data_IF_605373262805
#
_entry.id   IF_605373262805
#
_cell.length_a   1.000
_cell.length_b   1.000
_cell.length_c   1.000
_cell.angle_alpha   90.00
_cell.angle_beta   90.00
_cell.angle_gamma   90.00
#
_symmetry.space_group_name_H-M   'P 1'
#
loop_
_entity.id
_entity.type
_entity.pdbx_description
1 polymer ?
#
# COMPACT_ATOMS: atom_id res chain seq x y z
N UNK A 1 -51.75 -2.71 -29.50
CA UNK A 1 -50.38 -1.99 -29.36
C UNK A 1 -49.49 -3.27 -28.28
N UNK A 2 -48.19 -3.34 -28.60
CA UNK A 2 -47.36 -4.48 -27.86
C UNK A 2 -46.54 -3.06 -27.55
N UNK A 3 -45.51 -3.57 -26.41
CA UNK A 3 -44.40 -2.84 -26.04
C UNK A 3 -42.68 -4.01 -26.75
N UNK A 4 -41.97 -3.16 -26.84
CA UNK A 4 -40.82 -3.05 -27.38
C UNK A 4 -39.95 -3.12 -26.12
N UNK A 5 -39.43 -4.65 -26.15
CA UNK A 5 -39.01 -5.95 -25.03
C UNK A 5 -37.39 -4.53 -24.57
N UNK A 6 -37.30 -4.50 -25.29
CA UNK A 6 -35.68 -3.12 -25.11
C UNK A 6 -36.01 -1.97 -24.37
N UNK A 7 -36.39 -0.70 -25.00
CA UNK A 7 -37.17 0.06 -24.68
C UNK A 7 -38.28 1.12 -24.16
N UNK A 8 -38.82 -0.36 -23.92
CA UNK A 8 -40.83 -0.10 -23.33
C UNK A 8 -41.29 1.02 -23.88
N UNK A 9 -41.11 1.27 -24.90
CA UNK A 9 -41.81 2.41 -25.82
C UNK A 9 -43.36 1.26 -26.37
N UNK A 10 -44.15 1.84 -26.98
CA UNK A 10 -45.86 1.50 -27.31
C UNK A 10 -45.28 1.65 -28.82
N UNK A 11 -45.57 0.06 -29.66
CA UNK A 11 -45.46 -0.31 -30.94
C UNK A 11 -47.12 -0.42 -31.44
N UNK A 12 -47.68 0.25 -32.68
CA UNK A 12 -48.46 -0.13 -33.29
C UNK A 12 -48.43 -1.40 -34.09
N UNK A 13 -49.73 -2.25 -34.26
CA UNK A 13 -49.71 -3.64 -34.20
C UNK A 13 -49.08 -3.86 -35.77
N UNK A 14 -48.64 -2.71 -36.60
CA UNK A 14 -48.29 -2.84 -37.99
C UNK A 14 -46.80 -2.40 -37.84
N UNK A 15 -46.54 -2.24 -36.73
CA UNK A 15 -44.63 -1.54 -36.83
C UNK A 15 -43.59 -2.61 -36.15
N UNK A 16 -44.41 -3.70 -35.35
CA UNK A 16 -43.81 -5.09 -34.84
C UNK A 16 -42.96 -5.80 -35.39
N UNK A 17 -41.33 -5.49 -34.56
CA UNK A 17 -40.16 -6.30 -35.10
C UNK A 17 -40.30 -7.54 -34.46
N UNK A 18 -40.47 -9.19 -34.52
CA UNK A 18 -40.01 -10.48 -34.12
C UNK A 18 -38.57 -10.64 -34.12
N UNK A 19 -37.95 -10.75 -33.17
CA UNK A 19 -36.78 -11.50 -33.64
C UNK A 19 -36.66 -12.72 -33.10
N UNK A 20 -36.51 -13.84 -34.23
CA UNK A 20 -36.37 -15.29 -34.81
C UNK A 20 -35.68 -16.23 -33.70
N UNK A 21 -34.55 -15.52 -32.85
CA UNK A 21 -33.66 -15.63 -31.89
C UNK A 21 -34.23 -15.64 -30.54
N UNK A 22 -34.40 -14.65 -30.13
CA UNK A 22 -34.91 -14.23 -28.64
C UNK A 22 -36.48 -14.63 -28.40
N UNK A 23 -37.02 -14.52 -29.69
CA UNK A 23 -38.78 -14.68 -29.57
C UNK A 23 -39.83 -13.74 -28.89
N UNK A 24 -38.86 -12.23 -28.57
CA UNK A 24 -39.06 -11.02 -28.45
C UNK A 24 -39.90 -9.62 -29.28
N UNK A 25 -40.71 -9.06 -29.13
CA UNK A 25 -40.99 -7.73 -30.06
C UNK A 25 -40.50 -6.68 -30.15
N UNK A 26 -39.65 -6.11 -30.92
CA UNK A 26 -38.76 -5.20 -30.59
C UNK A 26 -39.21 -3.39 -31.66
N UNK A 27 -39.23 -2.67 -31.38
CA UNK A 27 -39.61 -1.48 -32.65
C UNK A 27 -38.41 -1.36 -33.45
N UNK A 28 -38.66 -0.17 -34.55
CA UNK A 28 -37.59 -0.13 -35.63
C UNK A 28 -36.48 0.29 -35.01
N UNK A 29 -35.93 1.02 -33.90
CA UNK A 29 -34.63 1.27 -33.46
C UNK A 29 -34.06 -0.28 -32.97
N UNK A 30 -35.32 -1.18 -32.50
CA UNK A 30 -34.19 -1.37 -31.69
C UNK A 30 -34.42 -3.31 -32.28
N UNK A 31 -34.83 -3.73 -34.33
CA UNK A 31 -35.36 -4.72 -34.72
C UNK A 31 -34.19 -5.74 -35.19
N UNK A 32 -32.62 -4.88 -35.02
CA UNK A 32 -31.24 -5.65 -35.40
C UNK A 32 -30.98 -6.36 -33.78
N UNK A 33 -30.46 -7.68 -34.01
CA UNK A 33 -30.38 -8.37 -33.00
C UNK A 33 -29.30 -8.03 -32.06
N UNK A 34 -28.14 -6.97 -32.84
CA UNK A 34 -27.37 -6.27 -32.26
C UNK A 34 -27.51 -4.89 -31.06
N UNK A 35 -28.71 -4.61 -31.63
CA UNK A 35 -29.06 -3.25 -30.92
C UNK A 35 -29.98 -3.46 -30.18
N UNK A 36 -30.73 -4.58 -29.54
CA UNK A 36 -31.38 -4.82 -28.71
C UNK A 36 -30.43 -6.18 -27.98
N UNK A 37 -29.26 -6.29 -27.95
CA UNK A 37 -28.14 -6.75 -27.17
C UNK A 37 -29.04 -8.30 -26.91
N UNK A 38 -28.65 -9.04 -28.36
CA UNK A 38 -29.59 -10.58 -27.90
C UNK A 38 -28.27 -11.47 -28.06
N UNK A 39 -29.09 -11.94 -26.75
CA UNK A 39 -28.00 -12.76 -25.87
C UNK A 39 -27.52 -13.72 -26.98
N UNK A 40 -28.31 -14.29 -27.23
CA UNK A 40 -27.76 -15.64 -28.26
C UNK A 40 -27.03 -15.70 -29.40
N UNK A 41 -26.96 -14.22 -29.97
CA UNK A 41 -26.39 -13.44 -31.21
C UNK A 41 -25.22 -13.93 -30.53
N UNK A 42 -24.89 -12.53 -29.62
CA UNK A 42 -23.35 -12.33 -28.75
C UNK A 42 -22.61 -13.80 -28.19
N UNK A 43 -23.45 -14.51 -28.22
CA UNK A 43 -22.81 -15.51 -27.42
C UNK A 43 -22.02 -16.87 -28.65
N UNK A 44 -22.76 -16.24 -30.00
CA UNK A 44 -22.27 -17.20 -31.14
C UNK A 44 -20.99 -16.35 -31.35
N UNK A 45 -21.02 -15.15 -31.94
CA UNK A 45 -19.81 -14.07 -31.97
C UNK A 45 -18.71 -14.55 -31.37
N UNK A 46 -18.86 -14.66 -30.15
CA UNK A 46 -17.96 -14.85 -28.76
C UNK A 46 -16.98 -16.45 -29.24
N UNK A 47 -18.34 -17.56 -29.44
CA UNK A 47 -17.38 -18.58 -29.89
C UNK A 47 -16.55 -18.63 -30.94
N UNK A 48 -17.16 -17.80 -31.93
CA UNK A 48 -16.16 -18.32 -33.24
C UNK A 48 -14.92 -17.16 -33.20
N UNK A 49 -14.49 -16.36 -32.34
CA UNK A 49 -13.60 -15.59 -32.05
C UNK A 49 -12.44 -16.83 -31.58
N UNK A 50 -12.66 -17.75 -30.66
CA UNK A 50 -12.06 -18.60 -30.29
C UNK A 50 -11.64 -20.00 -31.11
N UNK A 51 -12.11 -19.99 -31.85
CA UNK A 51 -12.14 -20.90 -33.03
C UNK A 51 -10.87 -20.65 -34.38
N UNK A 52 -10.50 -19.28 -34.34
CA UNK A 52 -9.89 -19.00 -35.54
C UNK A 52 -8.35 -18.41 -34.73
N UNK A 53 -8.42 -18.93 -33.41
CA UNK A 53 -6.95 -18.44 -32.45
C UNK A 53 -6.56 -19.82 -32.14
N UNK A 54 -7.20 -21.36 -32.71
CA UNK A 54 -7.45 -22.72 -32.11
C UNK A 54 -6.08 -23.37 -33.26
N UNK A 55 -5.71 -22.64 -34.31
CA UNK A 55 -5.23 -23.17 -35.59
C UNK A 55 -3.38 -23.22 -35.69
N UNK A 56 -2.81 -22.01 -34.97
CA UNK A 56 -1.60 -22.10 -34.85
C UNK A 56 -0.99 -22.58 -33.53
N UNK A 57 -1.88 -23.56 -33.10
CA UNK A 57 -0.61 -23.86 -31.26
C UNK A 57 -1.26 -24.99 -30.81
N UNK A 58 -1.10 -26.30 -32.10
CA UNK A 58 -1.48 -27.67 -32.35
C UNK A 58 -0.13 -28.57 -32.32
N UNK A 59 0.57 -27.43 -32.58
CA UNK A 59 2.09 -28.28 -32.35
C UNK A 59 3.09 -28.03 -31.40
N UNK A 60 2.97 -28.39 -30.49
CA UNK A 60 4.13 -28.54 -28.93
C UNK A 60 3.15 -29.02 -27.66
N UNK A 61 3.49 -29.94 -27.46
CA UNK A 61 3.18 -30.24 -25.75
C UNK A 61 1.23 -31.11 -25.52
N UNK A 62 1.75 -32.53 -26.14
CA UNK A 62 1.22 -33.54 -25.66
C UNK A 62 2.12 -34.19 -24.96
N UNK A 63 1.74 -33.84 -23.13
CA UNK A 63 2.21 -34.25 -21.89
C UNK A 63 1.05 -33.89 -20.83
N UNK A 64 -0.20 -34.39 -20.81
CA UNK A 64 -0.61 -35.07 -19.38
C UNK A 64 -0.15 -34.42 -18.41
N UNK A 65 -1.18 -33.86 -17.39
CA UNK A 65 -1.16 -33.78 -15.82
C UNK A 65 -2.93 -33.43 -15.86
N UNK A 66 -3.24 -34.39 -15.62
CA UNK A 66 -4.94 -34.29 -14.92
C UNK A 66 -4.79 -33.38 -13.76
N UNK A 67 -5.63 -32.03 -14.23
CA UNK A 67 -6.12 -31.48 -12.71
C UNK A 67 -7.84 -31.72 -13.01
N UNK A 68 -8.48 -32.00 -12.35
CA UNK A 68 -9.57 -31.94 -11.99
C UNK A 68 -10.26 -30.19 -12.14
N UNK A 69 -10.64 -29.93 -13.13
CA UNK A 69 -11.66 -28.99 -13.25
C UNK A 69 -12.79 -29.04 -12.58
N UNK A 70 -13.28 -28.88 -11.07
CA UNK A 70 -14.26 -28.87 -10.90
C UNK A 70 -14.70 -27.11 -11.50
N UNK A 71 -15.71 -27.52 -12.55
CA UNK A 71 -16.71 -26.67 -12.97
C UNK A 71 -17.40 -26.13 -12.10
N UNK A 72 -17.94 -24.84 -11.09
CA UNK A 72 -19.46 -24.55 -10.32
C UNK A 72 -20.61 -25.07 -10.85
N UNK A 73 -20.91 -26.20 -10.39
CA UNK A 73 -22.47 -26.48 -10.57
C UNK A 73 -22.87 -25.12 -10.79
N UNK A 74 -23.66 -24.32 -11.47
CA UNK A 74 -25.06 -23.33 -12.25
C UNK A 74 -25.80 -24.39 -11.66
N UNK A 75 -26.78 -24.12 -10.60
CA UNK A 75 -28.24 -24.46 -10.10
C UNK A 75 -28.65 -23.04 -10.13
N UNK A 76 -29.43 -22.08 -10.88
CA UNK A 76 -30.63 -21.40 -10.57
C UNK A 76 -31.94 -22.75 -9.66
N UNK A 77 -32.67 -22.00 -8.81
CA UNK A 77 -33.68 -22.59 -8.02
C UNK A 77 -34.93 -22.17 -8.95
N UNK A 78 -35.63 -23.53 -9.20
CA UNK A 78 -36.57 -23.56 -10.32
C UNK A 78 -37.99 -22.87 -9.62
N UNK A 79 -37.56 -21.97 -8.75
CA UNK A 79 -38.42 -21.29 -7.69
C UNK A 79 -38.39 -19.51 -8.07
N UNK A 80 -37.73 -18.91 -8.68
CA UNK A 80 -37.61 -17.67 -9.20
C UNK A 80 -36.86 -16.73 -8.04
N UNK A 81 -36.02 -17.65 -6.49
CA UNK A 81 -35.02 -16.60 -5.88
C UNK A 81 -33.95 -17.01 -6.84
N UNK A 82 -32.97 -15.34 -6.51
CA UNK A 82 -31.63 -15.17 -6.97
C UNK A 82 -31.31 -15.48 -5.93
N UNK A 83 -30.03 -16.45 -5.55
CA UNK A 83 -28.89 -16.27 -4.39
C UNK A 83 -27.55 -15.77 -5.35
N UNK A 84 -27.57 -14.47 -4.78
CA UNK A 84 -26.41 -13.87 -5.32
C UNK A 84 -25.03 -14.35 -4.55
N UNK A 85 -24.67 -15.63 -4.34
CA UNK A 85 -22.75 -15.51 -4.36
C UNK A 85 -22.36 -14.78 -4.62
N UNK A 86 -21.57 -14.03 -3.53
CA UNK A 86 -20.18 -13.53 -3.97
C UNK A 86 -19.09 -14.40 -4.51
N UNK A 87 -18.76 -14.21 -6.13
CA UNK A 87 -17.34 -14.42 -5.82
C UNK A 87 -16.27 -14.24 -5.24
N UNK A 88 -15.70 -15.46 -4.19
CA UNK A 88 -14.46 -15.11 -3.22
C UNK A 88 -13.68 -15.36 -4.71
N UNK A 89 -12.90 -14.42 -4.56
CA UNK A 89 -11.89 -14.17 -5.63
C UNK A 89 -10.35 -15.54 -5.21
N UNK A 90 -10.47 -16.06 -5.76
CA UNK A 90 -9.68 -17.50 -5.33
C UNK A 90 -7.74 -16.92 -5.87
N UNK A 91 -7.40 -16.84 -4.12
CA UNK A 91 -6.15 -15.99 -3.97
C UNK A 91 -5.29 -17.59 -4.00
N UNK A 92 -4.23 -17.52 -4.96
CA UNK A 92 -3.51 -18.71 -5.20
C UNK A 92 -2.84 -19.01 -3.79
N UNK A 93 -2.03 -19.48 -3.46
CA UNK A 93 -0.80 -20.36 -2.65
C UNK A 93 0.12 -19.38 -2.15
N UNK A 94 0.66 -18.99 -3.17
CA UNK A 94 1.44 -17.85 -3.10
C UNK A 94 1.23 -16.88 -4.26
N UNK A 95 0.47 -16.03 -3.47
CA UNK A 95 -0.18 -14.68 -5.23
C UNK A 95 1.40 -14.07 -5.86
N UNK A 96 2.47 -14.06 -5.22
CA UNK A 96 3.35 -13.61 -4.94
C UNK A 96 4.49 -14.30 -6.20
N UNK A 97 4.13 -15.24 -6.74
CA UNK A 97 4.85 -16.00 -7.86
C UNK A 97 4.33 -15.90 -9.22
N UNK A 98 5.08 -15.53 -9.88
CA UNK A 98 5.15 -15.00 -11.34
C UNK A 98 4.15 -15.89 -12.23
N UNK A 99 3.88 -17.03 -11.42
CA UNK A 99 3.10 -17.70 -12.14
C UNK A 99 1.64 -18.01 -11.75
N UNK A 100 1.32 -17.09 -10.70
CA UNK A 100 0.46 -16.98 -9.90
C UNK A 100 -1.13 -16.54 -10.64
N UNK A 101 -0.38 -15.82 -12.04
CA UNK A 101 -1.61 -15.05 -12.45
C UNK A 101 -2.24 -13.59 -12.39
N UNK A 102 -1.58 -13.39 -10.55
CA UNK A 102 -2.04 -11.90 -10.39
C UNK A 102 -1.22 -10.72 -10.91
N UNK A 103 -1.29 -10.08 -11.56
CA UNK A 103 -0.41 -8.92 -12.21
C UNK A 103 -0.41 -8.11 -11.03
N UNK A 104 0.64 -7.09 -10.20
CA UNK A 104 0.45 -6.24 -9.36
C UNK A 104 1.05 -4.93 -10.02
N UNK A 105 0.15 -3.91 -10.13
CA UNK A 105 0.29 -2.49 -11.45
C UNK A 105 1.33 -1.87 -9.74
N UNK A 106 2.06 -1.34 -10.64
CA UNK A 106 3.28 -0.24 -9.80
C UNK A 106 4.37 -1.24 -9.05
N UNK A 107 4.61 -2.34 -8.81
CA UNK A 107 5.61 -2.94 -8.46
C UNK A 107 7.06 -3.05 -8.87
N UNK A 108 8.07 -2.41 -8.55
CA UNK A 108 9.15 -2.63 -9.51
C UNK A 108 9.62 -4.23 -9.01
N UNK A 109 10.38 -4.07 -9.97
CA UNK A 109 11.24 -5.42 -10.26
C UNK A 109 10.53 -6.86 -9.48
N UNK A 110 9.60 -7.04 -10.33
CA UNK A 110 8.60 -8.08 -9.58
C UNK A 110 9.35 -8.95 -9.25
N UNK A 111 10.01 -9.98 -10.33
CA UNK A 111 10.72 -11.49 -9.72
C UNK A 111 11.52 -11.62 -9.22
N UNK A 112 12.35 -10.21 -8.30
CA UNK A 112 13.20 -10.36 -7.60
C UNK A 112 12.80 -10.19 -5.87
N UNK A 113 13.44 -10.87 -4.94
CA UNK A 113 13.26 -11.58 -3.81
C UNK A 113 13.07 -10.47 -2.72
N UNK A 114 12.17 -10.73 -2.10
CA UNK A 114 11.90 -9.35 -1.03
C UNK A 114 12.94 -8.78 -0.74
N UNK A 115 13.82 -10.00 -0.42
CA UNK A 115 15.70 -9.66 0.60
C UNK A 115 16.12 -8.03 -0.66
N UNK A 116 16.29 -8.18 -1.78
CA UNK A 116 17.06 -7.60 -2.59
C UNK A 116 15.76 -6.20 -2.29
N UNK A 117 14.65 -6.11 -2.38
CA UNK A 117 13.75 -4.53 -2.34
C UNK A 117 14.27 -4.34 -1.06
N UNK A 118 14.06 -4.67 0.44
CA UNK A 118 14.35 -4.51 1.51
C UNK A 118 15.79 -3.82 1.39
N UNK A 119 16.91 -4.27 0.83
CA UNK A 119 17.58 -4.02 1.05
C UNK A 119 18.30 -2.89 -0.12
N UNK A 120 17.75 -2.63 -0.88
CA UNK A 120 17.12 -1.27 -1.66
C UNK A 120 16.81 -0.08 -1.10
N UNK A 121 15.94 -0.42 -0.87
CA UNK A 121 15.32 0.42 -0.14
C UNK A 121 15.73 0.84 1.41
N UNK A 122 16.41 -0.19 2.33
CA UNK A 122 17.22 0.43 3.19
C UNK A 122 18.29 1.60 2.97
N UNK A 123 18.90 0.97 1.98
CA UNK A 123 20.25 2.06 1.16
C UNK A 123 19.62 3.26 0.80
N UNK A 124 18.47 3.00 0.18
CA UNK A 124 17.71 4.30 -0.28
C UNK A 124 17.85 4.72 0.47
N UNK A 125 17.01 4.93 1.99
CA UNK A 125 16.46 5.76 3.26
C UNK A 125 17.55 6.21 3.93
N UNK A 126 18.66 5.32 3.67
CA UNK A 126 19.91 5.48 4.42
C UNK A 126 20.79 6.62 4.06
N UNK A 127 20.43 6.30 2.21
CA UNK A 127 21.44 7.61 1.66
C UNK A 127 20.71 9.40 1.98
N UNK A 128 19.37 8.83 2.24
CA UNK A 128 18.37 10.01 2.72
C UNK A 128 18.95 10.26 4.25
N UNK A 129 18.85 9.70 4.66
CA UNK A 129 19.29 10.44 5.95
C UNK A 129 20.49 10.60 6.12
N UNK A 130 21.66 10.01 5.51
CA UNK A 130 22.89 10.70 5.20
C UNK A 130 23.40 12.37 4.66
N UNK A 131 22.09 12.50 3.84
CA UNK A 131 22.27 13.91 2.87
C UNK A 131 20.74 15.24 4.16
N UNK A 132 20.15 14.72 4.63
CA UNK A 132 19.19 15.19 5.47
C UNK A 132 19.75 15.63 6.86
N UNK A 133 20.27 14.84 7.55
CA UNK A 133 21.41 15.05 8.73
C UNK A 133 22.52 15.60 8.27
N UNK A 134 23.12 16.20 7.17
CA UNK A 134 24.15 16.39 7.17
C UNK A 134 24.55 17.74 7.30
N UNK A 135 25.03 18.24 8.49
CA UNK A 135 25.86 19.63 8.94
C UNK A 135 27.10 19.63 9.01
N UNK A 136 27.70 21.31 8.57
CA UNK A 136 28.92 21.59 8.76
C UNK A 136 29.14 21.80 9.99
N UNK A 137 28.75 22.39 10.93
CA UNK A 137 28.93 21.65 12.29
C UNK A 137 29.49 20.82 12.95
N UNK A 138 28.48 19.77 12.55
CA UNK A 138 28.91 18.25 13.09
C UNK A 138 30.62 17.70 12.58
N UNK A 139 30.41 18.08 11.20
CA UNK A 139 32.03 17.93 10.86
C UNK A 139 33.06 18.59 11.12
N UNK A 140 32.58 19.88 11.45
CA UNK A 140 34.13 20.96 11.85
C UNK A 140 34.37 20.33 13.61
N UNK A 141 33.28 19.72 14.19
CA UNK A 141 33.10 19.24 15.55
C UNK A 141 33.82 17.54 15.35
N UNK A 142 33.95 17.35 14.42
CA UNK A 142 34.44 15.52 14.48
C UNK A 142 33.45 14.86 14.38
N UNK A 143 32.01 15.21 14.59
CA UNK A 143 31.02 13.91 14.98
C UNK A 143 30.30 13.47 14.39
N UNK A 144 31.40 13.09 12.68
CA UNK A 144 30.56 12.24 11.19
C UNK A 144 29.65 11.56 11.82
N UNK A 145 29.91 10.66 13.05
CA UNK A 145 29.50 9.88 13.62
C UNK A 145 27.78 9.95 13.99
N UNK A 146 27.62 11.11 14.68
CA UNK A 146 26.36 11.48 14.50
C UNK A 146 25.49 11.30 13.95
N UNK A 147 25.67 11.69 11.99
CA UNK A 147 25.20 11.48 10.44
C UNK A 147 24.76 10.09 10.75
N UNK A 148 25.78 9.21 10.77
CA UNK A 148 25.25 7.84 10.47
C UNK A 148 24.83 7.42 11.43
N UNK A 149 24.72 7.65 12.55
CA UNK A 149 23.68 7.36 13.72
C UNK A 149 22.44 7.55 13.10
N UNK A 150 22.14 8.57 13.36
CA UNK A 150 20.89 9.59 12.96
C UNK A 150 20.03 8.95 11.33
N UNK A 151 21.18 8.76 10.42
CA UNK A 151 20.38 7.88 9.21
C UNK A 151 20.37 6.12 9.71
N UNK A 152 21.15 5.59 10.30
CA UNK A 152 20.85 4.36 10.93
C UNK A 152 19.44 4.60 11.53
N UNK A 153 19.18 4.89 12.56
CA UNK A 153 17.51 5.56 13.18
C UNK A 153 16.85 5.49 12.12
N UNK A 154 16.89 6.35 11.22
CA UNK A 154 15.97 6.34 10.70
C UNK A 154 15.62 5.82 9.45
N UNK A 155 16.34 4.77 8.87
CA UNK A 155 16.36 3.29 8.11
C UNK A 155 15.56 3.02 9.28
N UNK A 156 15.98 2.24 10.45
CA UNK A 156 15.39 1.28 11.07
C UNK A 156 13.80 1.56 11.87
N UNK A 157 13.81 3.05 12.23
CA UNK A 157 12.07 3.82 12.08
C UNK A 157 11.42 3.17 10.50
N UNK A 158 11.97 3.45 9.62
CA UNK A 158 11.10 3.16 8.47
C UNK A 158 10.90 1.45 8.39
N UNK A 159 12.34 0.51 8.61
CA UNK A 159 12.11 -0.61 8.31
C UNK A 159 10.87 -1.29 9.09
N UNK A 160 11.27 -0.74 11.36
CA UNK A 160 10.48 -1.89 11.76
C UNK A 160 8.60 -1.11 11.68
N UNK A 161 8.41 0.19 11.21
CA UNK A 161 7.35 0.57 10.65
C UNK A 161 6.32 -0.51 9.46
N UNK A 162 6.81 -1.14 8.61
CA UNK A 162 6.80 -1.56 7.57
C UNK A 162 6.87 -3.15 8.15
N UNK A 163 7.59 -3.67 9.21
CA UNK A 163 8.00 -5.13 9.35
C UNK A 163 6.88 -5.33 10.60
N UNK A 164 5.96 -4.09 11.07
CA UNK A 164 5.00 -4.28 11.88
C UNK A 164 3.72 -4.25 10.87
N UNK A 165 3.36 -3.84 9.71
CA UNK A 165 2.48 -4.19 9.14
C UNK A 165 2.79 -5.82 8.85
N UNK A 166 3.91 -6.06 8.16
CA UNK A 166 3.93 -7.64 7.87
C UNK A 166 3.69 -8.76 8.94
N UNK A 167 4.02 -7.95 10.10
CA UNK A 167 3.64 -8.90 11.61
C UNK A 167 2.74 -9.35 11.63
N UNK A 168 1.53 -8.30 11.79
CA UNK A 168 -0.03 -8.12 11.80
C UNK A 168 -0.43 -8.91 10.73
N UNK A 169 -0.16 -8.86 9.77
CA UNK A 169 -1.20 -9.34 8.13
C UNK A 169 -0.70 -10.64 8.25
N UNK A 170 1.19 -11.40 8.40
CA UNK A 170 1.34 -12.83 8.85
C UNK A 170 0.53 -13.48 9.94
N UNK A 171 -0.08 -12.94 11.31
CA UNK A 171 -0.61 -13.26 12.41
C UNK A 171 -2.20 -13.72 11.71
N UNK A 172 -2.79 -13.17 10.36
CA UNK A 172 -4.16 -12.87 10.29
C UNK A 172 -4.35 -13.69 9.22
N UNK A 173 -3.20 -14.73 9.01
CA UNK A 173 -2.52 -15.30 7.36
C UNK A 173 -2.46 -14.44 6.05
N UNK A 174 -2.89 -13.44 5.95
CA UNK A 174 -2.38 -13.04 4.56
C UNK A 174 -1.01 -13.14 3.82
N UNK A 175 -1.33 -13.06 2.43
CA UNK A 175 -0.01 -13.30 2.26
C UNK A 175 0.66 -11.89 2.06
N UNK A 176 1.79 -12.05 2.65
CA UNK A 176 2.54 -10.42 2.39
C UNK A 176 3.71 -10.47 1.96
N UNK A 177 4.48 -9.66 1.04
CA UNK A 177 6.13 -9.49 1.04
C UNK A 177 5.84 -7.57 0.96
N UNK A 178 7.27 -7.15 1.25
CA UNK A 178 8.10 -5.88 1.32
C UNK A 178 8.09 -6.09 -0.22
N UNK A 179 7.78 -5.04 -1.02
CA UNK A 179 8.26 -4.42 -3.00
C UNK A 179 8.06 -2.89 -2.44
N UNK A 180 9.14 -2.70 -2.90
CA UNK A 180 9.37 -1.47 -4.20
C UNK A 180 8.33 -1.10 -4.86
N UNK A 181 7.72 0.05 -5.03
CA UNK A 181 6.57 0.58 -5.89
C UNK A 181 7.25 1.61 -6.68
N UNK A 182 6.79 1.85 -7.72
CA UNK A 182 7.09 2.70 -8.48
C UNK A 182 6.96 4.19 -8.22
N UNK A 183 5.73 4.53 -8.07
CA UNK A 183 5.42 5.92 -7.36
C UNK A 183 5.87 6.50 -6.11
N UNK A 184 6.55 5.38 -5.10
CA UNK A 184 7.31 5.50 -4.06
C UNK A 184 8.76 5.76 -4.62
N UNK A 185 9.15 4.85 -5.42
CA UNK A 185 10.38 5.37 -6.11
C UNK A 185 10.83 6.45 -6.50
N UNK A 186 9.68 6.94 -7.22
CA UNK A 186 9.97 8.18 -7.74
C UNK A 186 9.97 9.47 -7.16
N UNK A 187 9.12 9.27 -6.18
CA UNK A 187 9.31 10.26 -4.55
C UNK A 187 10.19 10.48 -3.90
N UNK A 188 11.07 8.91 -3.93
CA UNK A 188 12.31 8.93 -2.98
C UNK A 188 13.46 9.78 -4.04
N UNK A 189 13.30 9.15 -5.50
CA UNK A 189 14.72 9.91 -6.14
C UNK A 189 14.51 11.24 -6.38
N UNK A 190 13.34 11.98 -6.41
CA UNK A 190 12.59 13.46 -6.11
C UNK A 190 13.37 13.94 -5.03
N UNK A 191 13.13 13.30 -3.75
CA UNK A 191 13.64 13.76 -2.21
C UNK A 191 15.17 13.82 -2.54
N UNK A 192 15.89 12.84 -3.22
CA UNK A 192 17.02 12.32 -2.94
C UNK A 192 18.06 13.96 -3.66
N UNK A 193 17.12 13.94 -4.88
CA UNK A 193 17.85 14.75 -6.00
C UNK A 193 17.51 16.17 -5.12
N UNK A 194 16.47 16.96 -4.93
CA UNK A 194 16.13 18.19 -4.00
C UNK A 194 16.59 17.54 -2.30
N UNK A 195 16.92 17.15 -2.11
CA UNK A 195 18.01 17.30 -0.92
C UNK A 195 19.48 17.63 -1.67
N UNK A 196 20.16 16.44 -2.50
CA UNK A 196 21.28 17.05 -3.15
C UNK A 196 21.75 18.94 -3.33
N UNK A 197 20.53 19.09 -3.88
CA UNK A 197 20.33 20.68 -4.49
C UNK A 197 20.32 21.75 -3.42
N UNK A 198 19.23 21.15 -2.14
CA UNK A 198 19.47 21.76 -1.02
C UNK A 198 20.93 21.56 -0.67
N UNK A 199 21.70 21.24 -0.26
CA UNK A 199 23.22 20.47 -0.19
C UNK A 199 23.97 21.65 -0.48
N UNK A 200 24.04 21.32 -1.96
CA UNK A 200 24.83 21.97 -3.31
C UNK A 200 24.59 23.42 -2.90
N UNK A 201 23.23 24.31 -3.09
CA UNK A 201 23.08 25.31 -3.21
C UNK A 201 22.48 25.96 -1.55
N UNK A 202 22.33 25.73 -0.56
CA UNK A 202 22.33 25.82 0.75
C UNK A 202 20.77 26.38 0.68
N UNK A 203 19.81 26.05 -0.34
CA UNK A 203 18.47 26.44 -0.48
C UNK A 203 17.89 25.70 0.41
N UNK A 204 16.25 26.30 0.75
CA UNK A 204 14.75 25.87 1.27
C UNK A 204 14.87 24.29 1.61
N UNK A 205 15.22 23.48 2.68
CA UNK A 205 14.90 22.23 2.55
C UNK A 205 13.07 21.84 2.13
N UNK A 206 13.17 21.14 0.95
CA UNK A 206 11.65 20.90 0.56
C UNK A 206 11.48 19.28 1.37
N UNK A 207 10.34 19.13 1.97
CA UNK A 207 9.95 17.81 2.31
C UNK A 207 10.25 16.64 1.74
N UNK A 208 11.22 16.09 1.96
CA UNK A 208 11.77 15.15 1.96
C UNK A 208 10.94 13.85 1.80
N UNK A 209 9.95 13.15 1.18
CA UNK A 209 9.02 12.10 1.34
C UNK A 209 9.62 11.15 0.62
N UNK A 210 10.23 10.27 1.56
CA UNK A 210 10.27 9.17 0.81
C UNK A 210 9.79 7.65 1.24
N UNK A 211 9.15 7.28 0.18
CA UNK A 211 8.63 5.91 0.65
C UNK A 211 9.11 4.75 -0.66
N UNK A 212 10.27 4.42 -0.64
CA UNK A 212 10.71 3.81 -1.57
C UNK A 212 10.16 2.51 -1.90
N UNK A 213 9.49 1.43 -0.74
CA UNK A 213 8.35 0.30 -0.62
C UNK A 213 7.95 0.05 0.18
N UNK A 214 6.56 -0.68 0.42
CA UNK A 214 5.50 -0.48 1.52
C UNK A 214 5.45 -1.98 0.96
N UNK A 215 4.74 -2.57 2.14
CA UNK A 215 4.24 -3.70 2.65
C UNK A 215 3.45 -4.41 1.84
N UNK A 216 3.41 -4.82 0.79
CA UNK A 216 2.09 -5.18 0.15
C UNK A 216 1.49 -6.65 0.39
N UNK A 217 -0.26 -6.27 1.27
CA UNK A 217 -0.84 -6.99 1.41
C UNK A 217 -1.93 -7.56 1.24
N UNK A 218 -2.57 -8.73 0.66
CA UNK A 218 -3.41 -9.13 0.10
C UNK A 218 -4.72 -9.63 1.24
N UNK A 219 -6.08 -9.30 0.79
CA UNK A 219 -7.26 -9.90 0.99
C UNK A 219 -7.31 -8.20 2.22
N UNK A 220 -6.44 -7.14 1.86
CA UNK A 220 -7.69 -5.92 2.73
C UNK A 220 -8.02 -5.20 1.97
N UNK A 221 -8.73 -5.36 1.09
CA UNK A 221 -9.34 -4.82 -0.07
C UNK A 221 -10.87 -3.71 0.56
N UNK A 222 -11.50 -4.62 1.45
CA UNK A 222 -12.59 -4.06 2.42
C UNK A 222 -11.87 -3.45 3.33
N UNK A 223 -12.43 -2.61 3.64
CA UNK A 223 -11.76 -1.87 5.54
C UNK A 223 -12.84 -2.40 6.57
N UNK A 224 -11.91 -3.12 7.02
CA UNK A 224 -12.78 -4.30 8.24
C UNK A 224 -11.25 -4.09 9.42
N UNK A 225 -11.86 -4.79 10.46
CA UNK A 225 -11.03 -4.96 11.65
C UNK A 225 -9.79 -5.32 11.32
N UNK A 226 -9.07 -5.88 10.32
CA UNK A 226 -8.21 -6.90 9.66
C UNK A 226 -7.18 -5.62 8.89
N UNK A 227 -7.67 -5.01 8.27
CA UNK A 227 -7.69 -3.50 7.76
C UNK A 227 -7.05 -2.45 8.39
N UNK A 228 -7.65 -2.43 9.11
CA UNK A 228 -7.44 -1.36 10.44
C UNK A 228 -6.69 -1.49 11.46
N UNK A 229 -6.39 -3.42 12.09
CA UNK A 229 -5.51 -3.41 13.06
C UNK A 229 -3.80 -3.45 11.88
N UNK A 230 -4.29 -4.01 10.80
CA UNK A 230 -2.85 -4.13 9.95
C UNK A 230 -2.60 -3.01 9.76
N UNK A 231 -2.98 -1.55 9.33
CA UNK A 231 -2.62 -0.59 9.06
C UNK A 231 -2.50 0.31 10.05
N UNK A 232 -2.59 0.11 11.78
CA UNK A 232 -2.61 0.95 12.66
C UNK A 232 -0.78 0.01 13.41
N UNK A 233 -0.59 -1.52 13.21
CA UNK A 233 0.27 -1.79 13.30
C UNK A 233 1.73 -0.67 12.82
N UNK A 234 2.00 -0.16 11.83
CA UNK A 234 3.19 0.30 11.81
C UNK A 234 2.92 1.50 12.34
N UNK A 235 2.27 2.65 12.19
CA UNK A 235 2.62 3.50 13.40
C UNK A 235 2.55 3.52 14.67
N UNK A 236 1.72 2.27 15.45
CA UNK A 236 1.58 2.06 16.76
C UNK A 236 3.47 1.05 16.84
N UNK A 237 4.56 0.24 16.42
CA UNK A 237 5.38 0.11 16.28
C UNK A 237 6.33 1.69 16.30
N UNK A 238 6.40 2.42 15.53
CA UNK A 238 6.62 3.65 15.94
C UNK A 238 6.62 4.19 17.01
N UNK A 239 5.23 4.27 18.03
CA UNK A 239 4.99 4.49 18.71
C UNK A 239 6.01 3.73 20.04
N UNK A 240 6.10 2.90 20.03
CA UNK A 240 6.79 2.03 20.96
C UNK A 240 8.15 2.19 20.86
N UNK A 241 8.43 1.87 19.63
CA UNK A 241 10.01 1.96 19.07
C UNK A 241 10.85 3.27 19.99
N UNK A 242 9.90 4.52 19.43
CA UNK A 242 10.27 6.03 19.64
C UNK A 242 10.31 6.38 21.23
N UNK A 243 9.10 5.59 21.73
CA UNK A 243 8.88 5.48 23.51
C UNK A 243 9.84 4.52 24.06
N UNK A 244 10.76 3.44 23.67
CA UNK A 244 12.05 3.32 23.86
C UNK A 244 13.29 3.91 24.11
N UNK A 245 13.33 5.04 23.12
CA UNK A 245 14.50 5.65 22.31
C UNK A 245 14.43 6.75 23.32
N UNK A 246 13.06 7.41 23.47
CA UNK A 246 12.88 8.51 24.38
C UNK A 246 13.84 8.41 26.20
N UNK A 247 12.83 6.90 26.32
CA UNK A 247 13.76 6.14 27.63
C UNK A 247 15.06 6.36 27.82
N UNK A 248 15.54 5.49 26.84
CA UNK A 248 17.06 5.41 26.50
C UNK A 248 17.53 6.66 26.69
N UNK A 249 17.25 7.48 25.95
CA UNK A 249 18.30 8.99 25.84
C UNK A 249 17.85 9.41 27.52
N UNK A 250 17.26 9.62 28.09
CA UNK A 250 17.18 10.03 29.15
C UNK A 250 17.91 9.48 30.77
N UNK A 251 18.30 8.10 30.25
CA UNK A 251 19.22 6.89 30.88
C UNK A 251 20.21 7.01 30.46
N UNK A 252 20.66 7.27 29.32
CA UNK A 252 22.25 7.94 28.75
C UNK A 252 22.78 8.74 29.94
N UNK A 253 24.06 8.74 30.61
CA UNK A 253 24.87 10.07 31.44
C UNK A 253 24.63 10.75 30.68
N UNK A 254 24.83 12.00 31.82
CA UNK A 254 25.16 13.45 30.63
C UNK A 254 26.23 13.51 30.71
N UNK A 255 27.20 12.95 31.38
CA UNK A 255 28.61 13.12 30.79
C UNK A 255 28.95 12.39 29.28
N UNK A 256 28.09 11.39 29.08
CA UNK A 256 28.15 11.10 27.16
C UNK A 256 27.42 12.07 26.40
N UNK A 257 27.41 13.52 26.53
CA UNK A 257 26.79 14.18 25.86
C UNK A 257 27.27 14.95 24.89
N UNK A 258 27.36 14.41 23.45
CA UNK A 258 25.51 14.79 23.07
C UNK A 258 24.80 13.67 22.47
N UNK A 259 25.44 12.15 23.07
CA UNK A 259 25.15 10.74 22.38
C UNK A 259 23.35 10.75 22.83
N UNK A 260 23.05 11.29 23.89
CA UNK A 260 21.74 11.10 24.96
C UNK A 260 20.85 11.99 24.02
N UNK A 261 21.59 13.02 23.61
CA UNK A 261 20.58 14.20 22.69
C UNK A 261 20.14 13.60 21.19
N UNK A 262 21.17 12.97 20.44
CA UNK A 262 20.64 12.11 19.73
C UNK A 262 19.96 11.12 19.52
N UNK A 263 20.09 10.30 20.39
CA UNK A 263 18.89 9.19 20.83
C UNK A 263 17.47 9.78 20.87
N UNK A 264 17.78 11.16 21.58
CA UNK A 264 16.28 11.86 21.77
C UNK A 264 15.87 12.54 20.29
N UNK A 265 17.14 12.78 19.26
CA UNK A 265 16.61 12.95 18.17
C UNK A 265 15.74 11.61 17.27
N UNK A 266 16.60 10.15 17.86
CA UNK A 266 16.12 9.34 16.80
C UNK A 266 14.89 8.82 17.71
N UNK A 267 14.56 9.54 18.76
CA UNK A 267 12.89 8.63 19.11
C UNK A 267 12.04 10.21 18.42
N UNK A 268 12.28 11.32 18.73
CA UNK A 268 11.49 12.67 17.79
C UNK A 268 11.17 11.78 16.18
N UNK A 269 11.88 11.57 15.42
CA UNK A 269 12.06 10.60 13.74
C UNK A 269 10.80 9.66 14.29
N UNK A 270 11.35 8.76 14.79
CA UNK A 270 9.75 7.52 15.10
C UNK A 270 8.49 8.12 15.11
N UNK A 271 8.47 9.38 16.21
CA UNK A 271 7.04 9.99 16.45
C UNK A 271 7.05 10.88 14.92
N UNK A 272 7.90 11.53 14.78
CA UNK A 272 7.48 11.85 13.53
C UNK A 272 6.46 11.09 12.54
N UNK A 273 7.40 9.93 11.85
CA UNK A 273 7.38 9.65 10.95
C UNK A 273 6.17 8.38 10.90
N UNK A 274 5.90 7.88 12.26
CA UNK A 274 4.23 7.72 12.64
C UNK A 274 3.29 8.57 12.73
N UNK A 275 3.49 9.92 13.08
CA UNK A 275 2.65 10.83 12.43
C UNK A 275 2.38 11.00 11.20
N UNK A 276 3.00 11.27 10.61
CA UNK A 276 3.03 11.25 8.84
C UNK A 276 2.61 10.31 8.31
N UNK A 277 2.69 8.90 8.58
CA UNK A 277 1.86 7.48 7.95
C UNK A 277 0.38 8.00 9.00
N UNK A 278 -0.19 8.56 10.13
CA UNK A 278 -1.09 9.14 10.11
C UNK A 278 -2.58 9.95 9.52
N UNK A 279 -1.31 11.00 9.02
CA UNK A 279 -1.92 11.73 7.98
C UNK A 279 -3.11 10.90 7.37
N UNK A 280 -4.40 11.40 6.92
CA UNK A 280 -5.77 10.86 6.46
C UNK A 280 -5.66 10.78 5.09
N UNK A 281 -4.80 10.65 4.12
CA UNK A 281 -4.74 11.51 2.55
C UNK A 281 -3.88 9.57 1.96
N UNK A 282 -4.88 9.46 0.63
CA UNK A 282 -3.75 8.61 0.18
C UNK A 282 -3.02 7.31 0.42
N UNK A 283 -2.40 6.95 -0.07
CA UNK A 283 -1.52 5.61 0.97
C UNK A 283 -1.15 5.75 2.09
N UNK A 284 -1.47 6.41 2.58
CA UNK A 284 -0.93 6.49 4.28
C UNK A 284 -1.81 5.35 4.84
N UNK A 285 -1.16 5.12 5.93
CA UNK A 285 -2.01 4.46 6.81
C UNK A 285 -3.53 5.20 7.98
N UNK A 286 -2.76 6.23 8.14
CA UNK A 286 -4.27 6.80 8.42
C UNK A 286 -5.29 7.20 7.93
N UNK A 287 -5.68 7.06 6.69
CA UNK A 287 -6.40 7.09 5.91
C UNK A 287 -7.16 5.58 6.47
N UNK A 288 -7.08 4.58 6.14
CA UNK A 288 -7.55 3.43 6.36
C UNK A 288 -7.69 3.04 8.08
N UNK A 289 -7.14 3.62 8.75
CA UNK A 289 -7.57 3.65 10.57
C UNK A 289 -8.85 4.56 10.47
N UNK A 290 -8.38 6.15 10.15
CA UNK A 290 -9.48 6.83 10.21
C UNK A 290 -10.94 6.11 9.91
N UNK A 291 -10.70 5.75 8.46
CA UNK A 291 -12.21 4.84 7.95
C UNK A 291 -12.41 3.86 8.81
N UNK A 292 -11.78 3.39 9.32
CA UNK A 292 -12.28 1.86 10.19
C UNK A 292 -12.52 2.65 11.73
N UNK A 293 -11.86 3.35 12.54
CA UNK A 293 -12.05 3.80 14.03
C UNK A 293 -11.79 4.77 14.34
N UNK A 294 -12.32 5.87 14.23
CA UNK A 294 -11.90 6.99 15.13
C UNK A 294 -11.34 7.36 15.53
N UNK A 295 -11.57 6.68 16.90
CA UNK A 295 -11.19 6.66 18.17
C UNK A 295 -9.72 6.00 18.15
N UNK A 296 -9.89 5.15 17.15
CA UNK A 296 -8.48 4.20 17.49
C UNK A 296 -7.19 5.32 16.82
N UNK A 297 -7.57 5.80 15.92
CA UNK A 297 -7.22 7.26 15.15
C UNK A 297 -6.59 8.15 15.86
N UNK A 298 -7.85 8.72 16.45
CA UNK A 298 -7.35 10.07 17.47
C UNK A 298 -6.31 9.85 18.93
N UNK A 299 -6.48 8.46 19.33
CA UNK A 299 -5.54 8.24 20.23
C UNK A 299 -4.23 7.71 19.99
N UNK A 300 -4.16 6.91 18.79
CA UNK A 300 -2.42 6.74 18.01
C UNK A 300 -1.53 7.90 17.54
N UNK A 301 -2.79 8.91 17.11
CA UNK A 301 -1.82 10.33 16.60
C UNK A 301 -2.06 11.02 17.67
N UNK A 302 -2.18 11.22 18.54
CA UNK A 302 -2.70 12.06 20.07
C UNK A 302 -1.35 11.52 20.56
N UNK A 303 -1.02 10.34 20.95
CA UNK A 303 -0.18 9.59 21.79
C UNK A 303 1.54 9.90 21.10
N UNK A 304 1.03 9.73 19.67
CA UNK A 304 2.51 10.32 18.71
C UNK A 304 2.75 11.98 19.10
N UNK A 305 2.08 12.49 18.82
CA UNK A 305 2.16 14.25 18.99
C UNK A 305 2.50 14.30 20.42
N UNK A 306 2.10 13.72 21.51
CA UNK A 306 1.93 14.36 22.92
C UNK A 306 3.55 13.79 22.61
N UNK A 307 4.43 13.01 22.71
CA UNK A 307 5.27 12.20 23.05
C UNK A 307 6.54 12.97 21.67
N UNK A 308 6.26 13.41 20.44
CA UNK A 308 7.16 14.46 19.59
C UNK A 308 7.19 15.84 20.32
N UNK A 309 5.74 15.85 21.10
CA UNK A 309 6.58 17.66 21.51
C UNK A 309 7.12 17.25 23.06
N UNK A 310 7.27 16.11 23.66
CA UNK A 310 7.75 16.13 24.52
C UNK A 310 9.21 15.91 24.33
N UNK A 311 9.45 15.02 23.03
CA UNK A 311 10.61 14.94 22.71
C UNK A 311 11.51 16.13 22.59
N UNK A 312 10.97 17.12 21.25
CA UNK A 312 11.09 18.37 21.36
C UNK A 312 11.54 19.41 22.20
N UNK A 313 10.50 19.36 23.15
CA UNK A 313 10.62 20.57 24.52
C UNK A 313 12.18 20.01 25.37
N UNK A 314 12.09 18.48 25.40
CA UNK A 314 13.36 18.56 25.89
C UNK A 314 15.01 18.50 24.98
N UNK A 315 14.37 18.08 23.72
CA UNK A 315 15.63 18.57 22.74
C UNK A 315 16.10 19.86 22.85
N UNK A 316 14.79 20.94 22.68
CA UNK A 316 15.09 22.60 22.43
C UNK A 316 15.63 23.65 23.89
N UNK A 317 15.20 22.41 24.80
CA UNK A 317 15.36 22.73 26.21
C UNK A 317 16.82 23.93 26.54
N UNK A 318 16.15 25.44 27.06
CA UNK A 318 17.53 26.14 27.26
C UNK A 318 18.66 25.26 28.19
N UNK A 319 19.95 25.18 28.10
CA UNK A 319 20.70 24.68 28.49
C UNK A 319 20.85 24.79 30.24
N UNK A 320 20.24 25.85 30.78
CA UNK A 320 19.86 25.42 32.32
C UNK A 320 18.75 24.50 32.82
N UNK A 321 17.60 24.22 31.67
CA UNK A 321 17.12 23.42 32.19
C UNK A 321 16.95 22.04 31.49
N UNK A 322 18.22 21.85 30.44
CA UNK A 322 17.99 20.76 29.50
C UNK A 322 18.39 19.38 30.75
N UNK A 323 17.46 18.30 30.33
CA UNK A 323 17.77 17.04 30.61
C UNK A 323 19.05 16.32 30.18
N UNK A 324 19.42 17.06 29.23
CA UNK A 324 20.75 15.92 28.12
C UNK A 324 22.10 16.72 28.93
N UNK A 325 22.28 17.61 28.81
CA UNK A 325 23.11 18.98 29.45
C UNK A 325 23.83 18.60 30.89
N UNK A 326 25.02 18.04 31.06
CA UNK A 326 25.18 18.59 32.60
C UNK A 326 25.21 19.87 33.24
N UNK A 327 24.93 20.15 34.59
CA UNK A 327 24.81 21.47 34.98
C UNK A 327 25.68 21.40 35.52
N UNK A 328 26.87 21.69 35.34
CA UNK A 328 28.62 22.36 35.78
C UNK A 328 27.96 23.40 36.90
#
# INVERSE_FOLDING_TARGET
MTICYHCGREIALNEVFHCDKCGQDYCTLHKDPIDHECKIVMDSLSSNQYQDQRSEREIVSQVSLENDVETPIVRGTTDGSYTWHRQERYVPENAFDPESGIEFKGILLPHKSEFIHLLIGAILIFSIGLIVFYNPLLVKLNMIWAIFLLAGFYTTAFLFHEFGHRQVALKFGLQTKFRLLTFGMLLTIFGLISGLVSLLTGSINLPILALPGAVVVLGLEKIDRKTGLCKAAGPIVNLIYGGILLLISFMIPRELFPLNLFVGYAAALNFMLGLFNMIPIGILDGQNIFKWNKTVYLIIAGLLLILLIIAYANIYAPIESSVYVANN
#
